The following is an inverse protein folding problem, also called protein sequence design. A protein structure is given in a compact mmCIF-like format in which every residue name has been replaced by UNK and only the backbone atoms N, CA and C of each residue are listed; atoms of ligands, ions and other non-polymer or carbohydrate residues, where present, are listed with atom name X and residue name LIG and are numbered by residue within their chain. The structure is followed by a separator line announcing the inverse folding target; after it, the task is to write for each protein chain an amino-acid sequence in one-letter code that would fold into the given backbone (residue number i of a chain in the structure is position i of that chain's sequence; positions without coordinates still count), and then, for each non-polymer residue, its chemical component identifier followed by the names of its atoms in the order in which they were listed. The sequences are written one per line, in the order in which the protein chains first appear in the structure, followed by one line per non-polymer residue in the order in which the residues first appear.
data_IF_844591333549
#
_entry.id   IF_844591333549
#
_cell.length_a   1.000
_cell.length_b   1.000
_cell.length_c   1.000
_cell.angle_alpha   90.00
_cell.angle_beta   90.00
_cell.angle_gamma   90.00
#
_symmetry.space_group_name_H-M   'P 1'
#
loop_
_entity.id
_entity.type
_entity.pdbx_description
1 polymer ?
#
# COMPACT_ATOMS: atom_id res chain seq x y z
N UNK A 1 -1.57 -1.12 -1.47
CA UNK A 1 -1.03 -1.31 -3.07
C UNK A 1 -0.38 -3.04 -2.91
N UNK A 2 -0.21 -3.70 -1.97
CA UNK A 2 0.00 -4.85 -2.53
C UNK A 2 1.07 -6.17 -1.53
N UNK A 3 1.28 -7.28 -2.01
CA UNK A 3 2.20 -8.07 -1.98
C UNK A 3 3.00 -8.29 -3.37
N UNK A 4 4.46 -7.86 -3.23
CA UNK A 4 5.45 -8.67 -4.29
C UNK A 4 6.13 -9.78 -3.98
N UNK A 5 6.94 -10.08 -5.13
CA UNK A 5 7.84 -11.35 -4.84
C UNK A 5 9.34 -10.59 -4.55
N UNK A 6 9.64 -9.53 -4.47
CA UNK A 6 10.86 -8.71 -4.46
C UNK A 6 10.99 -7.43 -3.79
N UNK A 7 11.37 -6.82 -3.14
CA UNK A 7 11.68 -5.79 -2.87
C UNK A 7 11.54 -4.41 -4.08
N UNK A 8 12.54 -4.62 -4.61
CA UNK A 8 12.67 -4.01 -6.03
C UNK A 8 10.93 -4.03 -6.39
N UNK A 9 10.10 -4.29 -6.98
CA UNK A 9 8.61 -4.89 -7.00
C UNK A 9 7.98 -4.01 -6.35
N UNK A 10 7.64 -3.82 -4.99
CA UNK A 10 7.11 -3.63 -3.55
C UNK A 10 7.65 -1.90 -3.82
N UNK A 11 8.67 -1.48 -3.91
CA UNK A 11 9.61 0.13 -4.19
C UNK A 11 8.90 0.97 -5.13
N UNK A 12 8.70 -0.13 -6.39
CA UNK A 12 8.33 0.41 -7.52
C UNK A 12 6.99 0.41 -7.43
N UNK A 13 6.16 -0.07 -6.85
CA UNK A 13 4.89 0.27 -6.73
C UNK A 13 4.44 1.50 -5.81
N UNK A 14 5.29 1.57 -4.43
CA UNK A 14 4.97 2.17 -3.61
C UNK A 14 5.52 3.95 -3.96
N UNK A 15 6.38 4.06 -4.78
CA UNK A 15 6.92 4.95 -5.99
C UNK A 15 5.47 5.85 -7.08
N UNK A 16 4.90 4.61 -7.79
CA UNK A 16 4.10 4.75 -8.59
C UNK A 16 2.91 5.37 -7.36
N UNK A 17 2.43 5.06 -6.69
CA UNK A 17 1.61 5.34 -6.09
C UNK A 17 1.61 6.71 -5.56
N UNK A 18 3.00 7.35 -4.96
CA UNK A 18 3.21 8.50 -4.58
C UNK A 18 3.23 9.09 -5.52
N UNK A 19 3.75 9.19 -6.66
CA UNK A 19 3.63 9.73 -7.78
C UNK A 19 2.74 10.20 -8.62
N UNK A 20 1.37 9.55 -8.56
CA UNK A 20 -0.29 9.02 -8.63
C UNK A 20 -0.62 10.28 -7.52
N UNK A 21 -0.65 10.48 -5.88
CA UNK A 21 -1.04 11.29 -5.43
C UNK A 21 -0.14 12.87 -5.63
N UNK A 22 0.78 12.34 -6.04
CA UNK A 22 1.31 14.52 -6.50
C UNK A 22 0.95 14.29 -7.72
N UNK A 23 0.25 13.85 -8.71
CA UNK A 23 -0.44 13.99 -10.11
C UNK A 23 -1.98 14.45 -9.66
N UNK A 24 -2.61 14.31 -8.49
CA UNK A 24 -3.96 14.54 -7.83
C UNK A 24 -3.84 15.41 -7.31
N UNK A 25 -2.69 16.16 -6.97
CA UNK A 25 -2.27 17.62 -5.62
C UNK A 25 -2.47 17.05 -4.33
N UNK A 26 -2.65 15.89 -4.26
CA UNK A 26 -2.57 15.42 -2.51
C UNK A 26 -0.41 15.20 -2.60
N UNK A 27 -1.13 15.43 -0.58
CA UNK A 27 0.05 15.19 -0.02
C UNK A 27 0.55 13.47 -0.25
N UNK A 28 2.34 13.66 -0.83
CA UNK A 28 2.55 12.18 -0.36
C UNK A 28 2.82 11.39 0.99
N UNK A 29 2.93 10.45 1.20
CA UNK A 29 2.72 9.12 2.47
C UNK A 29 4.33 9.47 2.96
N UNK A 30 4.55 8.44 4.16
CA UNK A 30 5.53 7.77 4.20
C UNK A 30 5.75 6.51 3.64
N UNK A 31 6.97 5.88 3.61
CA UNK A 31 6.83 4.69 3.22
C UNK A 31 7.29 3.49 3.74
N UNK A 32 6.27 2.69 3.81
CA UNK A 32 6.69 1.11 4.24
C UNK A 32 6.51 0.14 3.70
N UNK A 33 7.95 -0.61 3.49
CA UNK A 33 7.91 -1.83 3.26
C UNK A 33 8.13 -2.68 4.04
N UNK A 34 7.65 -4.28 3.91
CA UNK A 34 7.50 -5.03 4.93
C UNK A 34 7.98 -6.13 4.27
N UNK A 35 8.56 -7.38 5.28
CA UNK A 35 8.97 -8.82 4.94
C UNK A 35 7.71 -9.62 5.31
N UNK A 36 6.98 -10.43 4.57
CA UNK A 36 5.26 -10.79 5.18
C UNK A 36 5.97 -12.47 4.47
N UNK A 37 5.73 -13.10 5.30
CA UNK A 37 5.95 -14.96 5.10
C UNK A 37 4.39 -15.51 5.64
N UNK A 38 3.81 -15.68 4.38
CA UNK A 38 3.02 -16.50 4.57
C UNK A 38 3.06 -18.29 3.87
N UNK A 39 2.66 -19.17 4.47
CA UNK A 39 3.11 -20.67 3.44
C UNK A 39 4.39 -20.78 3.28
N UNK A 40 4.92 -20.20 4.09
CA UNK A 40 6.83 -20.67 3.66
C UNK A 40 7.56 -19.94 2.72
N UNK A 41 6.51 -18.76 1.98
CA UNK A 41 6.85 -17.75 1.15
C UNK A 41 6.68 -16.27 1.46
N UNK A 42 8.31 -15.99 1.94
CA UNK A 42 8.96 -14.61 2.00
C UNK A 42 7.91 -13.54 0.97
N UNK A 43 6.92 -12.68 0.74
CA UNK A 43 6.72 -11.70 -0.09
C UNK A 43 7.28 -9.99 0.47
N UNK A 44 7.12 -9.12 -0.34
CA UNK A 44 7.05 -7.80 0.16
C UNK A 44 5.72 -7.23 0.29
N UNK A 45 5.57 -6.39 1.36
CA UNK A 45 4.47 -5.28 1.08
C UNK A 45 4.47 -3.81 0.92
N UNK A 46 3.50 -3.59 0.14
CA UNK A 46 3.72 -2.37 0.08
C UNK A 46 2.80 -1.31 0.50
N UNK A 47 3.50 -0.26 1.54
CA UNK A 47 2.11 0.00 2.36
C UNK A 47 2.55 2.07 1.95
N UNK A 48 1.56 2.81 1.71
CA UNK A 48 1.98 4.33 1.73
C UNK A 48 0.92 4.67 2.99
N UNK A 49 1.77 4.97 4.13
CA UNK A 49 1.19 5.31 5.41
C UNK A 49 0.90 6.86 5.40
N UNK A 50 0.61 7.58 6.26
CA UNK A 50 0.11 8.83 7.18
C UNK A 50 0.11 10.04 5.79
N UNK A 51 -1.04 9.66 5.07
CA UNK A 51 -1.71 10.14 4.43
C UNK A 51 -3.03 11.30 4.65
N UNK A 52 -3.02 12.22 4.02
CA UNK A 52 -3.71 13.17 4.26
C UNK A 52 -5.15 12.10 3.66
N UNK A 53 -6.48 13.02 4.86
CA UNK A 53 -7.92 12.49 4.64
C UNK A 53 -8.06 12.67 3.32
N UNK A 54 -9.49 11.20 3.42
CA UNK A 54 -9.38 11.04 1.51
C UNK A 54 -8.30 10.68 0.97
N UNK A 55 -7.51 11.22 0.86
CA UNK A 55 -6.05 10.98 -0.32
C UNK A 55 -6.33 9.46 -0.31
N UNK A 56 -6.52 8.22 1.01
CA UNK A 56 -5.68 6.86 0.56
C UNK A 56 -6.75 6.54 -0.04
N UNK A 57 -8.36 6.90 -0.04
CA UNK A 57 -9.57 6.88 -0.86
C UNK A 57 -9.42 7.17 -1.85
N UNK A 58 -9.10 8.21 -2.42
CA UNK A 58 -8.65 8.96 -3.57
C UNK A 58 -8.03 8.07 -4.83
N UNK A 59 -6.55 7.53 -3.93
CA UNK A 59 -5.60 6.75 -4.79
C UNK A 59 -6.15 5.33 -5.13
N UNK A 60 -6.97 4.80 -4.21
CA UNK A 60 -7.54 3.46 -3.63
C UNK A 60 -8.63 3.48 -5.27
N UNK A 61 -9.36 4.17 -5.11
CA UNK A 61 -10.43 4.40 -6.51
C UNK A 61 -9.98 4.65 -7.68
N UNK A 62 -8.47 5.39 -7.78
CA UNK A 62 -8.18 5.08 -9.04
C UNK A 62 -7.19 3.54 -9.27
N UNK A 63 -7.01 3.35 -8.78
CA UNK A 63 -6.53 1.61 -8.68
C UNK A 63 -7.28 0.54 -8.94
N UNK A 64 -8.61 0.95 -8.28
CA UNK A 64 -9.80 0.28 -8.64
C UNK A 64 -10.43 0.63 -9.81
N UNK A 65 -10.00 1.78 -10.61
CA UNK A 65 -10.47 2.25 -12.19
C UNK A 65 -10.06 1.26 -12.77
N UNK A 66 -7.99 1.16 -12.98
CA UNK A 66 -7.19 0.77 -13.59
C UNK A 66 -7.71 -1.13 -13.38
N UNK A 67 -8.41 -1.59 -12.51
CA UNK A 67 -8.77 -2.69 -11.94
C UNK A 67 -7.37 -3.39 -10.70
N UNK A 68 -7.12 -2.83 -10.49
CA UNK A 68 -5.81 -3.12 -9.43
C UNK A 68 -6.01 -3.13 -8.71
N UNK A 69 -5.10 -3.81 -7.62
CA UNK A 69 -5.37 -3.80 -6.14
C UNK A 69 -4.96 -2.36 -5.65
N UNK A 70 -6.25 -2.43 -4.39
CA UNK A 70 -5.91 -1.61 -3.45
C UNK A 70 -6.89 -2.19 -2.39
N UNK A 71 -6.24 -1.38 -0.81
CA UNK A 71 -7.28 -1.61 0.33
C UNK A 71 -6.95 -0.32 0.89
N UNK A 72 -7.75 0.22 1.84
CA UNK A 72 -7.24 1.32 2.79
C UNK A 72 -7.63 0.58 4.13
N UNK A 73 -6.93 1.03 5.18
CA UNK A 73 -7.10 0.33 6.34
C UNK A 73 -6.80 1.38 7.20
N UNK A 74 -7.32 1.88 8.40
CA UNK A 74 -7.31 3.00 9.49
C UNK A 74 -6.14 2.22 10.04
N UNK A 75 -5.56 2.95 11.24
CA UNK A 75 -4.33 2.64 12.48
C UNK A 75 -4.86 1.71 13.32
N UNK A 76 -5.80 2.02 13.67
CA UNK A 76 -6.59 0.61 14.48
C UNK A 76 -6.68 -0.01 14.07
N UNK A 77 -7.16 -0.97 12.66
CA UNK A 77 -7.07 -1.60 11.92
C UNK A 77 -6.26 -1.93 11.59
N UNK A 78 -4.74 -1.73 11.73
CA UNK A 78 -3.29 -2.37 11.70
C UNK A 78 -2.77 -2.45 12.89
N UNK A 79 -3.04 -4.49 13.49
CA UNK A 79 -2.62 -4.86 14.47
C UNK A 79 -1.41 -5.49 14.76
N UNK A 80 -0.47 -5.66 15.19
CA UNK A 80 0.62 -6.49 14.98
C UNK A 80 0.63 -8.38 14.15
N UNK A 81 1.43 -8.27 13.73
CA UNK A 81 2.03 -7.58 12.29
C UNK A 81 1.48 -7.19 11.03
N UNK A 82 0.42 -6.75 11.03
CA UNK A 82 -1.11 -6.12 10.56
C UNK A 82 -2.07 -7.21 10.33
N UNK A 83 -2.31 -8.18 11.50
CA UNK A 83 -3.34 -8.17 12.45
C UNK A 83 -4.32 -9.63 11.65
N UNK A 84 -3.64 -9.87 10.39
CA UNK A 84 -4.74 -9.93 8.84
C UNK A 84 -3.63 -9.63 7.62
N UNK A 85 -2.69 -10.13 7.64
CA UNK A 85 -2.65 -10.25 5.72
C UNK A 85 -3.81 -11.27 5.35
N UNK A 86 -4.38 -11.75 6.13
CA UNK A 86 -5.13 -12.50 6.32
C UNK A 86 -6.81 -12.29 5.88
N UNK A 87 -7.07 -12.95 4.47
CA UNK A 87 -8.18 -13.87 4.35
C UNK A 87 -7.15 -14.14 2.70
#
# INVERSE_FOLDING_TARGET
LGTFGAWPTAKNAFDTGQAKLGTMGLRTGKEWILPVTSNKVTRQAAIIADLESDAAQKLCAEYQTRKAFCQVKRPSEIAAPYGGFWR
#
